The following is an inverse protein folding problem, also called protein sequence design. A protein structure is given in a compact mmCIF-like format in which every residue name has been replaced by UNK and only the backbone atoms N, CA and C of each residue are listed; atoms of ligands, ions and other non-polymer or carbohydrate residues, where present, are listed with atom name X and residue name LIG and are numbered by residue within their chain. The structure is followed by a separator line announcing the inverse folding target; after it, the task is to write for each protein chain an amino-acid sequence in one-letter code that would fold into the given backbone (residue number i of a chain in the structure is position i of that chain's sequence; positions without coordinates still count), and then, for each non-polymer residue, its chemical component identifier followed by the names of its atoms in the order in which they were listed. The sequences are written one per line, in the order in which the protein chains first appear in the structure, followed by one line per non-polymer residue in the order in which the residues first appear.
data_IF_444498548429
#
_entry.id   IF_444498548429
#
_cell.length_a   1.000
_cell.length_b   1.000
_cell.length_c   1.000
_cell.angle_alpha   90.00
_cell.angle_beta   90.00
_cell.angle_gamma   90.00
#
_symmetry.space_group_name_H-M   'P 1'
#
loop_
_entity.id
_entity.type
_entity.pdbx_description
1 polymer ?
#
# COMPACT_ATOMS: atom_id res chain seq x y z
N UNK A 1 -20.80 6.74 11.93
CA UNK A 1 -20.96 5.18 12.03
C UNK A 1 -19.46 5.13 11.63
N UNK A 2 -18.72 4.37 12.68
CA UNK A 2 -17.21 3.97 12.54
C UNK A 2 -16.56 3.02 12.01
N UNK A 3 -16.17 3.22 10.47
CA UNK A 3 -16.06 1.96 9.77
C UNK A 3 -14.94 1.03 10.09
N UNK A 4 -14.51 -0.13 10.14
CA UNK A 4 -13.37 -1.27 10.44
C UNK A 4 -12.79 -1.59 9.26
N UNK A 5 -11.06 -1.49 9.36
CA UNK A 5 -10.12 -1.63 8.36
C UNK A 5 -9.93 -3.07 8.94
N UNK A 6 -9.50 -3.88 7.80
CA UNK A 6 -8.67 -4.90 7.66
C UNK A 6 -7.62 -5.12 7.19
N UNK A 7 -5.81 -5.62 7.64
CA UNK A 7 -5.12 -5.67 6.82
C UNK A 7 -5.43 -7.00 6.16
N UNK A 8 -4.66 -7.31 5.03
CA UNK A 8 -4.73 -8.91 3.93
C UNK A 8 -3.84 -9.74 4.89
N UNK A 9 -3.06 -9.16 5.66
CA UNK A 9 -2.26 -10.50 6.49
C UNK A 9 -3.50 -11.23 7.43
N UNK A 10 -4.76 -10.53 8.08
CA UNK A 10 -5.56 -11.30 8.32
C UNK A 10 -6.39 -11.39 7.89
N UNK A 11 -7.21 -10.90 6.58
CA UNK A 11 -7.98 -11.17 5.22
C UNK A 11 -7.34 -13.22 4.94
N UNK A 12 -5.55 -13.01 4.68
CA UNK A 12 -4.86 -14.42 4.06
C UNK A 12 -5.18 -15.44 5.13
N UNK A 13 -4.71 -15.00 6.48
CA UNK A 13 -4.87 -16.09 7.25
C UNK A 13 -6.53 -16.36 7.32
N UNK A 14 -7.35 -15.90 7.16
CA UNK A 14 -8.95 -16.29 7.27
C UNK A 14 -9.28 -16.42 6.09
N UNK A 15 -8.69 -17.32 4.76
CA UNK A 15 -8.23 -17.72 3.41
C UNK A 15 -7.83 -18.69 3.44
N UNK A 16 -6.52 -19.03 3.91
CA UNK A 16 -5.44 -20.02 4.08
C UNK A 16 -6.02 -21.01 3.40
N UNK A 17 -5.06 -22.36 2.68
CA UNK A 17 -5.85 -23.61 2.40
C UNK A 17 -4.75 -24.28 3.45
N UNK A 18 -5.03 -23.84 4.99
CA UNK A 18 -4.87 -24.52 6.21
C UNK A 18 -5.98 -25.33 6.48
N UNK A 19 -5.41 -26.53 7.62
CA UNK A 19 -6.69 -27.13 7.79
C UNK A 19 -7.79 -26.74 8.28
N UNK A 20 -9.25 -27.18 8.33
CA UNK A 20 -10.04 -26.29 8.68
C UNK A 20 -10.42 -25.95 9.96
N UNK A 21 -9.58 -26.99 11.03
CA UNK A 21 -9.73 -26.56 12.63
C UNK A 21 -9.01 -25.30 13.19
N UNK A 22 -7.34 -25.25 12.21
CA UNK A 22 -6.66 -24.52 12.51
C UNK A 22 -7.48 -23.09 11.98
N UNK A 23 -7.98 -22.53 10.89
CA UNK A 23 -8.90 -21.78 10.41
C UNK A 23 -10.08 -21.33 11.30
N UNK A 24 -10.95 -22.78 11.85
CA UNK A 24 -11.90 -22.18 13.21
C UNK A 24 -11.49 -21.48 14.00
N UNK A 25 -10.44 -21.63 14.87
CA UNK A 25 -9.17 -21.67 15.72
C UNK A 25 -9.20 -19.99 15.72
N UNK A 26 -8.02 -19.56 14.57
CA UNK A 26 -8.31 -18.48 14.31
C UNK A 26 -9.20 -17.62 13.87
N UNK A 27 -10.53 -18.10 13.29
CA UNK A 27 -11.75 -17.18 13.42
C UNK A 27 -12.33 -17.24 14.50
N UNK A 28 -12.30 -17.80 15.30
CA UNK A 28 -12.95 -18.03 16.75
C UNK A 28 -12.19 -16.96 17.94
N UNK A 29 -10.59 -16.61 17.75
CA UNK A 29 -10.03 -15.73 18.42
C UNK A 29 -9.83 -14.62 17.90
N UNK A 30 -10.07 -13.63 16.30
CA UNK A 30 -10.69 -12.72 15.79
C UNK A 30 -12.14 -12.33 15.95
N UNK A 31 -12.48 -13.21 16.38
CA UNK A 31 -14.21 -12.81 17.19
C UNK A 31 -14.00 -12.23 18.44
N UNK A 32 -13.49 -12.55 19.24
CA UNK A 32 -13.14 -12.61 20.69
C UNK A 32 -12.78 -10.75 20.48
N UNK A 33 -11.70 -10.63 19.56
CA UNK A 33 -11.36 -9.73 19.33
C UNK A 33 -11.79 -8.66 19.08
N UNK A 34 -13.03 -8.97 18.30
CA UNK A 34 -14.12 -8.34 17.08
C UNK A 34 -15.26 -7.95 18.57
N UNK A 35 -15.27 -8.58 19.63
CA UNK A 35 -16.39 -8.68 20.18
C UNK A 35 -16.27 -7.71 21.60
N UNK A 36 -14.73 -7.82 22.11
CA UNK A 36 -14.07 -6.93 23.41
C UNK A 36 -13.83 -5.89 22.53
N UNK A 37 -13.44 -5.09 21.54
CA UNK A 37 -13.77 -3.96 21.00
C UNK A 37 -14.80 -3.43 20.07
N UNK A 38 -15.78 -4.29 20.58
CA UNK A 38 -17.20 -3.65 19.98
C UNK A 38 -16.79 -3.20 18.32
N UNK A 39 -16.28 -3.97 17.45
CA UNK A 39 -16.04 -3.67 15.95
C UNK A 39 -17.15 -4.59 15.24
N UNK A 40 -17.53 -3.39 14.48
CA UNK A 40 -18.86 -3.73 13.70
C UNK A 40 -18.33 -4.28 12.30
N UNK A 41 -18.48 -5.35 12.39
CA UNK A 41 -17.25 -5.83 10.63
C UNK A 41 -18.59 -5.70 9.28
N UNK A 42 -19.80 -5.76 9.91
CA UNK A 42 -20.32 -5.41 8.65
C UNK A 42 -20.36 -3.82 8.18
N UNK A 43 -19.97 -3.11 8.77
CA UNK A 43 -19.59 -1.35 8.86
C UNK A 43 -17.95 -1.70 7.78
N UNK A 44 -17.43 -2.76 7.71
CA UNK A 44 -15.58 -3.10 7.01
C UNK A 44 -15.54 -2.34 5.48
N UNK A 45 -14.67 -1.57 5.39
CA UNK A 45 -14.41 -0.89 4.22
C UNK A 45 -13.31 -2.06 3.69
N UNK A 46 -13.64 -2.09 2.25
CA UNK A 46 -12.80 -2.15 1.48
C UNK A 46 -12.42 -1.72 0.42
N UNK A 47 -10.97 -1.50 0.57
CA UNK A 47 -10.12 -0.43 -0.26
C UNK A 47 -9.47 -1.16 -1.60
N UNK A 48 -9.34 -0.69 -2.84
CA UNK A 48 -8.91 -1.02 -3.82
C UNK A 48 -8.52 -2.34 -4.00
N UNK A 49 -6.75 -1.94 -2.81
CA UNK A 49 -5.56 -2.67 -2.89
C UNK A 49 -6.35 -4.00 -1.84
N UNK A 50 -6.93 -4.27 -1.09
CA UNK A 50 -7.69 -5.15 -0.27
C UNK A 50 -8.57 -6.39 -0.96
N UNK A 51 -9.35 -5.30 -2.25
CA UNK A 51 -10.08 -5.76 -3.30
C UNK A 51 -9.64 -6.97 -3.79
N UNK A 52 -7.93 -5.92 -4.72
CA UNK A 52 -6.95 -6.91 -5.93
C UNK A 52 -6.54 -7.93 -5.35
N UNK A 53 -6.18 -8.27 -3.57
CA UNK A 53 -5.52 -9.37 -2.98
C UNK A 53 -6.46 -10.18 -2.54
N UNK A 54 -7.66 -9.82 -2.05
CA UNK A 54 -8.48 -10.80 -2.54
C UNK A 54 -9.24 -11.85 -3.51
N UNK A 55 -9.34 -11.11 -4.64
CA UNK A 55 -9.52 -12.04 -5.42
C UNK A 55 -8.20 -12.13 -6.80
N UNK A 56 -6.63 -11.91 -6.78
CA UNK A 56 -6.31 -12.36 -7.01
C UNK A 56 -4.31 -12.40 -6.47
N UNK A 57 -4.76 -14.05 -6.40
CA UNK A 57 -3.33 -14.68 -5.87
C UNK A 57 -2.47 -14.76 -6.34
N UNK A 58 -2.30 -14.12 -7.53
CA UNK A 58 -1.00 -14.20 -8.33
C UNK A 58 -0.32 -13.44 -8.63
N UNK A 59 -0.08 -12.20 -7.42
CA UNK A 59 0.49 -11.41 -7.27
C UNK A 59 0.43 -10.17 -8.45
N UNK A 60 -0.38 -9.86 -8.58
CA UNK A 60 -0.38 -9.52 -10.13
C UNK A 60 0.48 -7.82 -10.56
N UNK A 61 0.75 -7.41 -9.51
CA UNK A 61 2.24 -6.15 -10.09
C UNK A 61 3.09 -6.85 -10.48
N UNK A 62 3.78 -8.09 -9.67
CA UNK A 62 4.89 -8.46 -9.63
C UNK A 62 4.90 -9.10 -11.28
N UNK A 63 3.55 -9.82 -11.34
CA UNK A 63 3.47 -10.43 -13.05
C UNK A 63 3.50 -8.97 -14.10
N UNK A 64 3.17 -7.98 -13.59
CA UNK A 64 3.35 -6.87 -14.82
C UNK A 64 4.84 -6.48 -14.32
N UNK A 65 4.84 -6.28 -13.82
CA UNK A 65 6.83 -6.10 -13.47
C UNK A 65 7.68 -6.92 -14.14
N UNK A 66 7.11 -8.71 -14.18
CA UNK A 66 7.99 -9.34 -14.92
C UNK A 66 8.32 -8.98 -16.58
N UNK A 67 7.04 -8.70 -16.65
CA UNK A 67 7.09 -8.43 -18.24
C UNK A 67 7.70 -6.91 -18.97
N UNK A 68 8.34 -6.35 -18.29
CA UNK A 68 9.57 -5.46 -18.58
C UNK A 68 10.52 -4.90 -17.01
N UNK A 69 10.92 -6.06 -16.50
CA UNK A 69 11.82 -6.19 -15.43
C UNK A 69 12.92 -5.89 -16.14
N UNK A 70 13.66 -5.96 -17.13
CA UNK A 70 15.28 -5.80 -17.76
C UNK A 70 15.11 -4.33 -17.94
N UNK A 71 13.92 -4.11 -18.43
CA UNK A 71 13.98 -2.03 -18.76
C UNK A 71 13.88 -1.47 -17.19
N UNK A 72 13.46 -1.67 -16.05
CA UNK A 72 13.68 -1.69 -15.00
C UNK A 72 15.16 -1.30 -14.69
N UNK A 73 15.70 -2.52 -14.58
CA UNK A 73 17.08 -3.07 -14.59
C UNK A 73 18.11 -1.70 -15.30
N UNK A 74 17.66 -1.56 -16.40
CA UNK A 74 18.88 -1.03 -17.16
C UNK A 74 18.64 0.59 -16.59
N UNK A 75 16.92 0.98 -15.98
CA UNK A 75 16.40 2.44 -15.63
C UNK A 75 17.50 2.49 -14.18
N UNK A 76 17.46 1.68 -13.70
CA UNK A 76 18.33 2.09 -12.61
C UNK A 76 19.61 2.35 -12.52
N UNK A 77 20.46 1.30 -13.70
CA UNK A 77 22.00 1.40 -14.52
C UNK A 77 21.82 2.75 -14.92
N UNK A 78 21.66 3.53 -15.56
CA UNK A 78 20.94 4.73 -16.16
C UNK A 78 21.18 6.26 -15.29
N UNK A 79 20.44 5.72 -14.28
CA UNK A 79 20.34 6.71 -12.83
C UNK A 79 21.15 6.76 -12.14
N UNK A 80 21.93 5.76 -11.98
CA UNK A 80 23.50 5.63 -11.82
C UNK A 80 24.92 6.13 -12.10
N UNK A 81 24.57 5.95 -13.66
CA UNK A 81 25.63 6.72 -14.79
C UNK A 81 25.70 7.63 -14.56
N UNK A 82 23.87 8.40 -14.60
CA UNK A 82 24.26 9.66 -14.94
C UNK A 82 24.11 10.65 -13.61
N UNK A 83 24.33 10.45 -12.36
CA UNK A 83 24.43 10.82 -11.08
C UNK A 83 26.35 10.55 -10.76
N UNK A 84 26.62 9.72 -11.24
CA UNK A 84 28.38 9.36 -11.10
C UNK A 84 28.85 10.12 -12.29
N UNK A 85 28.18 10.72 -13.13
CA UNK A 85 28.86 12.13 -13.64
C UNK A 85 28.65 13.36 -13.03
N UNK A 86 28.34 13.48 -11.46
CA UNK A 86 28.31 15.17 -11.00
C UNK A 86 27.06 15.63 -11.86
N UNK A 87 26.12 14.76 -12.09
CA UNK A 87 24.20 15.26 -12.67
C UNK A 87 23.26 14.94 -12.11
N UNK A 88 22.33 15.74 -11.72
CA UNK A 88 21.14 15.25 -11.42
C UNK A 88 20.49 14.79 -12.72
N UNK A 89 19.01 14.15 -12.23
CA UNK A 89 17.93 13.71 -13.35
C UNK A 89 17.41 14.81 -13.86
N UNK A 90 17.55 15.02 -15.01
CA UNK A 90 16.48 16.08 -15.71
C UNK A 90 15.02 15.84 -15.56
N UNK A 91 14.38 16.88 -15.35
CA UNK A 91 12.87 16.81 -14.89
C UNK A 91 12.27 16.21 -15.86
N UNK A 92 12.23 16.26 -17.13
CA UNK A 92 11.69 16.07 -18.34
C UNK A 92 12.13 14.92 -18.65
N UNK A 93 13.13 14.28 -18.56
CA UNK A 93 13.42 12.72 -18.44
C UNK A 93 12.57 12.03 -17.54
N UNK A 94 12.36 12.32 -15.82
CA UNK A 94 11.41 11.82 -15.19
C UNK A 94 10.08 12.06 -15.74
N UNK A 95 9.73 12.87 -16.10
CA UNK A 95 8.47 13.12 -16.64
C UNK A 95 8.13 11.83 -17.66
N UNK A 96 8.88 11.80 -18.66
CA UNK A 96 9.11 10.38 -19.45
C UNK A 96 8.70 9.54 -19.19
N UNK A 97 10.25 9.14 -18.19
CA UNK A 97 9.58 7.86 -17.41
C UNK A 97 8.61 7.69 -16.65
N UNK A 98 7.99 8.62 -15.90
CA UNK A 98 7.03 8.69 -14.76
C UNK A 98 5.73 8.31 -15.86
N UNK A 99 5.38 8.62 -17.11
CA UNK A 99 4.16 8.84 -18.07
C UNK A 99 4.36 7.01 -18.54
N UNK A 100 5.44 6.63 -18.88
CA UNK A 100 5.80 5.44 -19.79
C UNK A 100 5.36 4.27 -18.52
N UNK A 101 6.12 4.24 -17.27
CA UNK A 101 5.39 3.68 -16.36
C UNK A 101 4.08 3.15 -15.95
N UNK A 102 2.86 4.54 -16.32
CA UNK A 102 1.99 4.72 -15.85
C UNK A 102 0.96 3.69 -17.60
N UNK A 103 1.43 4.05 -18.37
CA UNK A 103 1.25 3.45 -19.75
C UNK A 103 1.10 1.51 -19.56
N UNK A 104 2.75 1.46 -19.18
CA UNK A 104 2.95 -0.27 -18.59
C UNK A 104 1.71 -0.88 -17.72
N UNK A 105 1.71 -0.15 -16.42
CA UNK A 105 0.80 -0.43 -15.37
C UNK A 105 -0.79 -0.49 -15.84
N UNK A 106 -1.21 0.59 -16.81
CA UNK A 106 -2.69 0.40 -16.66
C UNK A 106 -2.84 -0.59 -18.19
N UNK A 107 -2.12 -0.45 -19.32
CA UNK A 107 -2.36 -1.34 -19.68
C UNK A 107 -2.23 -3.23 -19.06
N UNK A 108 -1.71 -3.60 -18.21
CA UNK A 108 -1.07 -4.37 -17.31
C UNK A 108 -2.46 -4.71 -16.12
N UNK A 109 -2.90 -3.45 -15.58
CA UNK A 109 -3.91 -4.23 -15.01
C UNK A 109 -5.64 -4.13 -15.65
N UNK A 110 -5.40 -3.04 -16.71
CA UNK A 110 -6.95 -3.49 -17.67
C UNK A 110 -6.60 -4.66 -18.25
N UNK A 111 -5.59 -5.86 -18.41
CA UNK A 111 -5.84 -7.18 -18.91
C UNK A 111 -6.33 -7.93 -17.77
N UNK A 112 -5.57 -7.46 -16.66
CA UNK A 112 -5.63 -8.72 -15.67
C UNK A 112 -7.46 -8.39 -14.70
N UNK A 113 -7.46 -7.12 -15.12
CA UNK A 113 -9.27 -6.96 -14.09
C UNK A 113 -9.84 -5.71 -15.27
N UNK A 114 -10.39 -6.99 -16.54
CA UNK A 114 -11.39 -5.90 -17.37
C UNK A 114 -12.73 -5.69 -16.46
N UNK A 115 -13.61 -4.89 -16.50
CA UNK A 115 -14.30 -4.26 -16.22
C UNK A 115 -15.60 -5.37 -16.41
N UNK A 116 -15.83 -5.75 -17.50
CA UNK A 116 -16.70 -6.60 -17.57
C UNK A 116 -16.72 -8.19 -17.08
N UNK A 117 -15.28 -8.33 -16.78
CA UNK A 117 -15.43 -10.14 -16.42
C UNK A 117 -15.05 -9.83 -14.72
N UNK A 118 -14.78 -8.47 -14.26
CA UNK A 118 -13.87 -8.44 -12.51
C UNK A 118 -15.47 -9.11 -11.75
N UNK A 119 -16.30 -9.06 -11.83
CA UNK A 119 -17.99 -9.79 -11.41
C UNK A 119 -17.74 -11.52 -11.13
N UNK A 120 -16.78 -11.60 -12.43
CA UNK A 120 -17.31 -13.49 -12.56
C UNK A 120 -15.95 -13.78 -11.98
N UNK A 121 -14.77 -13.22 -12.34
CA UNK A 121 -13.24 -12.89 -11.77
C UNK A 121 -13.48 -13.27 -10.46
N UNK A 122 -14.07 -12.42 -9.50
CA UNK A 122 -14.27 -11.83 -8.28
C UNK A 122 -15.34 -13.06 -7.45
N UNK A 123 -16.42 -13.76 -7.98
CA UNK A 123 -17.23 -14.84 -7.96
C UNK A 123 -16.05 -16.28 -7.80
N UNK A 124 -15.39 -16.42 -9.04
CA UNK A 124 -14.82 -17.76 -9.29
C UNK A 124 -13.21 -18.11 -8.04
N UNK A 125 -12.75 -16.43 -7.53
CA UNK A 125 -11.99 -16.59 -7.18
C UNK A 125 -12.22 -17.01 -5.40
N UNK A 126 -13.37 -16.33 -5.38
CA UNK A 126 -14.32 -16.35 -3.90
C UNK A 126 -14.79 -18.39 -3.17
N UNK A 127 -15.14 -18.79 -4.83
CA UNK A 127 -15.43 -20.00 -4.74
C UNK A 127 -14.32 -21.16 -4.63
N UNK A 128 -13.10 -20.84 -4.84
CA UNK A 128 -11.78 -21.43 -5.22
C UNK A 128 -11.34 -21.50 -3.31
N UNK A 129 -11.42 -20.50 -2.84
CA UNK A 129 -11.28 -20.47 -1.48
C UNK A 129 -12.12 -19.43 -0.73
N UNK A 130 -13.07 -20.34 -0.49
CA UNK A 130 -13.96 -19.77 1.08
C UNK A 130 -13.05 -19.15 2.22
N UNK A 131 -13.83 -18.49 2.18
CA UNK A 131 -13.98 -17.54 3.62
C UNK A 131 -14.38 -18.61 4.74
N UNK A 132 -13.63 -18.67 5.76
CA UNK A 132 -14.61 -19.62 6.96
C UNK A 132 -15.73 -18.62 7.17
N UNK A 133 -17.00 -19.94 7.72
CA UNK A 133 -17.87 -18.99 8.07
C UNK A 133 -18.37 -17.79 8.38
N UNK A 134 -17.68 -17.77 9.64
CA UNK A 134 -17.82 -16.61 10.36
C UNK A 134 -17.33 -15.28 9.74
N UNK A 135 -16.63 -15.29 8.77
CA UNK A 135 -16.55 -14.07 8.14
C UNK A 135 -17.30 -13.67 6.75
N UNK A 136 -18.54 -14.63 6.51
CA UNK A 136 -19.15 -14.64 5.41
C UNK A 136 -19.60 -13.24 5.35
N UNK A 137 -19.58 -11.98 6.19
CA UNK A 137 -20.18 -10.58 5.73
C UNK A 137 -18.86 -10.20 5.19
N UNK A 138 -17.51 -10.36 5.18
CA UNK A 138 -16.44 -10.53 3.97
C UNK A 138 -16.61 -10.67 2.72
N UNK A 139 -17.13 -11.89 3.00
CA UNK A 139 -17.42 -12.26 1.04
C UNK A 139 -18.17 -11.55 0.67
N UNK A 140 -19.87 -11.31 1.45
CA UNK A 140 -20.50 -10.24 1.10
C UNK A 140 -20.05 -9.09 0.59
N UNK A 141 -19.40 -8.35 1.19
CA UNK A 141 -18.96 -7.20 1.16
C UNK A 141 -17.96 -7.01 -0.07
N UNK A 142 -16.73 -7.82 -0.45
CA UNK A 142 -16.16 -8.07 -1.82
C UNK A 142 -16.89 -8.50 -2.74
N UNK A 143 -18.43 -9.31 -2.93
CA UNK A 143 -19.03 -9.45 -3.48
C UNK A 143 -19.68 -7.97 -4.26
N UNK A 144 -20.38 -7.50 -3.32
CA UNK A 144 -20.85 -6.27 -3.24
C UNK A 144 -19.48 -5.23 -4.11
N UNK A 145 -18.54 -4.83 -3.64
CA UNK A 145 -17.43 -4.26 -4.30
C UNK A 145 -17.20 -4.70 -5.64
N UNK A 146 -17.33 -6.21 -6.08
CA UNK A 146 -16.71 -6.74 -7.51
C UNK A 146 -17.66 -6.00 -8.72
N UNK A 147 -19.38 -6.42 -7.68
CA UNK A 147 -20.59 -5.91 -8.47
C UNK A 147 -20.68 -4.11 -8.35
N UNK A 148 -20.20 -3.97 -7.83
CA UNK A 148 -20.17 -2.09 -8.16
C UNK A 148 -19.42 -1.61 -9.27
N UNK A 149 -17.93 -2.21 -9.09
CA UNK A 149 -17.05 -1.91 -9.94
C UNK A 149 -17.15 -2.38 -11.32
N UNK A 150 -18.15 -3.39 -11.42
CA UNK A 150 -18.66 -4.11 -13.38
C UNK A 150 -19.91 -3.20 -13.85
N UNK A 151 -20.82 -2.47 -12.58
CA UNK A 151 -21.49 -1.48 -13.71
C UNK A 151 -21.60 -0.07 -13.01
N UNK A 152 -20.19 0.68 -12.59
CA UNK A 152 -20.34 2.11 -12.69
C UNK A 152 -18.80 1.79 -13.18
N UNK A 153 -18.71 2.98 -14.02
CA UNK A 153 -17.42 2.98 -14.95
C UNK A 153 -16.52 4.28 -14.60
N UNK A 154 -17.07 4.78 -13.56
CA UNK A 154 -16.26 6.06 -12.75
C UNK A 154 -15.81 5.30 -12.19
N UNK A 155 -16.63 4.49 -11.01
CA UNK A 155 -15.44 3.60 -9.95
C UNK A 155 -14.51 2.90 -10.57
N UNK A 156 -15.07 2.08 -11.50
CA UNK A 156 -13.58 1.23 -12.28
C UNK A 156 -12.35 2.28 -13.16
N UNK A 157 -12.90 3.15 -13.02
CA UNK A 157 -11.17 3.73 -13.61
C UNK A 157 -10.57 4.60 -12.36
N UNK A 158 -11.21 4.61 -11.42
CA UNK A 158 -10.39 5.46 -10.14
C UNK A 158 -10.23 3.99 -9.13
N UNK A 159 -10.76 3.28 -9.69
CA UNK A 159 -9.93 1.82 -8.91
C UNK A 159 -8.82 1.20 -9.97
N UNK A 160 -8.85 1.31 -11.29
CA UNK A 160 -7.95 1.47 -11.91
C UNK A 160 -6.57 2.40 -12.32
N UNK A 161 -7.02 3.38 -11.68
CA UNK A 161 -5.93 4.72 -11.57
C UNK A 161 -5.28 4.81 -10.19
N UNK A 162 -6.42 3.84 -8.89
CA UNK A 162 -5.60 3.90 -7.47
C UNK A 162 -4.42 2.71 -7.95
N UNK A 163 -5.02 1.60 -8.16
CA UNK A 163 -3.73 0.75 -8.70
C UNK A 163 -2.35 0.95 -9.63
N UNK A 164 -2.49 1.29 -10.89
CA UNK A 164 -1.37 2.33 -11.37
C UNK A 164 -0.48 3.43 -11.23
N UNK A 165 -1.15 4.47 -10.09
CA UNK A 165 -0.61 5.31 -9.33
C UNK A 165 0.59 4.84 -8.00
N UNK A 166 -0.05 3.89 -7.19
CA UNK A 166 0.43 3.20 -6.24
C UNK A 166 1.00 2.24 -6.91
N UNK A 167 1.65 1.80 -7.78
CA UNK A 167 2.64 0.61 -8.28
C UNK A 167 4.01 1.69 -9.65
N UNK A 168 2.95 3.09 -9.77
CA UNK A 168 4.03 3.91 -10.51
C UNK A 168 5.18 4.38 -9.70
N UNK A 169 4.58 4.69 -8.41
CA UNK A 169 5.11 5.65 -7.72
C UNK A 169 6.08 4.57 -6.63
N UNK A 170 5.82 3.32 -6.64
CA UNK A 170 6.41 2.43 -5.75
C UNK A 170 7.88 2.41 -6.86
N UNK A 171 7.63 2.19 -8.48
CA UNK A 171 8.60 1.84 -9.32
C UNK A 171 9.88 3.18 -9.42
N UNK A 172 9.20 4.14 -9.20
CA UNK A 172 9.65 5.17 -10.08
C UNK A 172 10.51 5.54 -8.33
N UNK A 173 10.47 5.69 -7.72
CA UNK A 173 10.77 6.32 -6.60
C UNK A 173 12.16 4.90 -6.26
N UNK A 174 11.82 3.56 -6.56
CA UNK A 174 13.04 2.83 -6.74
C UNK A 174 13.75 2.37 -7.61
N UNK A 175 13.73 3.76 -8.96
CA UNK A 175 14.93 3.98 -9.55
C UNK A 175 15.92 4.55 -9.44
N UNK A 176 16.09 5.06 -8.72
CA UNK A 176 17.24 6.13 -7.20
C UNK A 176 17.35 5.05 -5.94
N UNK A 177 18.45 4.42 -5.74
CA UNK A 177 18.58 3.70 -4.40
C UNK A 177 20.35 4.22 -3.95
N UNK A 178 20.17 5.28 -3.09
CA UNK A 178 21.24 5.69 -2.35
C UNK A 178 22.06 4.91 -1.42
N UNK A 179 21.56 3.85 -1.66
CA UNK A 179 22.48 2.77 -0.99
C UNK A 179 23.76 1.98 -1.86
N UNK A 180 23.61 2.35 -2.92
CA UNK A 180 24.25 1.89 -4.03
C UNK A 180 25.29 2.80 -4.68
N UNK A 181 24.78 4.39 -3.77
CA UNK A 181 25.73 5.44 -4.55
C UNK A 181 26.88 5.55 -3.23
N UNK A 182 28.31 5.98 -4.29
CA UNK A 182 29.41 6.32 -3.31
C UNK A 182 28.87 8.02 -2.57
N UNK A 183 29.57 8.17 -1.43
CA UNK A 183 28.95 9.19 -0.62
C UNK A 183 29.76 10.70 -1.37
N UNK A 184 30.41 10.34 -2.18
CA UNK A 184 30.94 11.50 -2.83
C UNK A 184 29.77 11.74 -3.96
N UNK A 185 28.84 11.39 -4.13
CA UNK A 185 27.97 11.40 -5.10
C UNK A 185 26.53 11.85 -4.80
N UNK A 186 26.43 12.22 -3.33
CA UNK A 186 24.75 12.20 -2.85
C UNK A 186 24.01 13.44 -2.95
N UNK A 187 24.55 14.21 -3.10
CA UNK A 187 24.13 16.01 -3.26
C UNK A 187 23.44 15.80 -4.91
N UNK A 188 23.67 14.93 -5.65
CA UNK A 188 23.07 14.51 -6.88
C UNK A 188 21.81 13.72 -7.04
N UNK A 189 22.32 12.65 -6.15
CA UNK A 189 20.94 11.73 -5.69
C UNK A 189 20.05 12.44 -4.67
N UNK A 190 20.47 12.97 -3.94
CA UNK A 190 18.92 14.41 -3.39
C UNK A 190 18.57 15.22 -4.53
N UNK A 191 19.41 16.15 -5.08
CA UNK A 191 18.23 16.55 -6.45
C UNK A 191 17.76 15.84 -7.39
N UNK A 192 18.36 14.90 -7.76
CA UNK A 192 17.46 13.80 -8.05
C UNK A 192 15.90 13.21 -7.36
N UNK A 193 16.36 13.14 -6.17
CA UNK A 193 14.71 12.75 -5.27
C UNK A 193 13.72 13.83 -5.16
N UNK A 194 14.76 15.09 -5.05
CA UNK A 194 13.47 16.43 -4.74
C UNK A 194 13.13 16.35 -6.64
N UNK A 195 13.54 16.48 -7.36
CA UNK A 195 13.03 16.30 -8.63
C UNK A 195 11.75 15.46 -9.28
N UNK A 196 12.20 13.92 -8.40
CA UNK A 196 10.91 12.81 -8.34
C UNK A 196 10.29 12.89 -7.57
N UNK A 197 10.32 13.61 -6.42
CA UNK A 197 9.09 14.07 -5.46
C UNK A 197 8.57 15.55 -5.80
N UNK A 198 9.41 16.38 -6.21
CA UNK A 198 8.42 17.28 -6.90
C UNK A 198 7.46 16.70 -8.07
N UNK A 199 8.06 16.26 -9.24
CA UNK A 199 7.06 15.68 -10.05
C UNK A 199 5.72 14.91 -9.23
N UNK A 200 6.42 14.20 -8.76
CA UNK A 200 5.03 13.06 -8.04
C UNK A 200 4.07 14.19 -7.38
N UNK A 201 4.48 15.56 -6.57
CA UNK A 201 3.53 16.09 -5.99
C UNK A 201 2.49 16.91 -7.11
N UNK A 202 3.10 17.15 -8.02
CA UNK A 202 2.79 18.42 -9.37
C UNK A 202 1.92 17.37 -10.01
N UNK A 203 1.83 16.12 -10.61
CA UNK A 203 1.50 15.29 -11.37
C UNK A 203 0.07 14.66 -10.43
N UNK A 204 0.12 14.42 -9.22
CA UNK A 204 -0.96 14.09 -7.72
C UNK A 204 -1.89 15.52 -7.88
N UNK A 205 -1.44 17.22 -7.74
CA UNK A 205 -2.77 17.93 -7.49
C UNK A 205 -4.17 17.88 -7.82
N UNK A 206 -4.20 17.19 -9.00
CA UNK A 206 -5.51 16.39 -8.96
C UNK A 206 -6.37 15.18 -8.72
N UNK A 207 -5.30 14.76 -8.07
CA UNK A 207 -5.83 13.52 -7.91
C UNK A 207 -5.30 12.82 -5.81
N UNK A 208 -6.87 12.34 -5.63
CA UNK A 208 -6.27 11.76 -4.01
C UNK A 208 -5.58 10.51 -4.18
N UNK A 209 -4.76 10.59 -5.03
CA UNK A 209 -3.56 9.51 -5.32
C UNK A 209 -2.18 9.74 -4.48
N UNK A 210 -1.92 11.27 -4.30
CA UNK A 210 -0.66 11.56 -3.19
C UNK A 210 -1.29 11.18 -1.91
N UNK A 211 -2.25 11.53 -1.75
CA UNK A 211 -2.92 11.20 -0.22
C UNK A 211 -2.55 9.95 -0.01
N UNK A 212 -3.18 8.97 -0.52
CA UNK A 212 -3.11 7.70 -0.65
C UNK A 212 -1.34 6.85 -0.58
N UNK A 213 -1.32 7.72 -0.84
CA UNK A 213 0.32 7.05 -1.59
C UNK A 213 1.41 7.89 -0.55
N UNK A 214 1.30 8.64 0.03
CA UNK A 214 2.23 9.43 0.60
C UNK A 214 3.32 8.69 1.72
N UNK A 215 2.62 7.79 2.69
CA UNK A 215 3.54 7.47 3.13
C UNK A 215 4.46 6.47 2.45
N UNK A 216 4.21 5.56 1.38
CA UNK A 216 4.67 4.86 0.24
C UNK A 216 6.08 5.95 0.03
N UNK A 217 5.94 7.21 -0.34
CA UNK A 217 7.14 8.22 -0.61
C UNK A 217 7.94 8.61 0.48
N UNK A 218 7.29 8.82 1.81
CA UNK A 218 7.76 9.36 3.19
C UNK A 218 8.99 8.15 3.55
N UNK A 219 8.55 6.93 3.39
CA UNK A 219 9.34 5.62 3.61
C UNK A 219 10.38 5.65 2.80
N UNK A 220 10.36 5.40 1.26
CA UNK A 220 11.20 5.50 0.25
C UNK A 220 12.52 6.98 0.49
N UNK A 221 11.64 7.56 1.20
CA UNK A 221 12.38 9.44 1.14
C UNK A 221 13.31 8.63 2.48
N UNK A 222 12.65 8.37 3.45
CA UNK A 222 13.58 8.28 4.83
C UNK A 222 15.04 6.78 4.49
N UNK A 223 14.17 5.63 3.59
CA UNK A 223 15.69 4.77 3.32
C UNK A 223 16.76 5.84 2.57
N UNK A 224 16.39 6.40 1.77
CA UNK A 224 17.52 7.32 0.98
C UNK A 224 18.09 8.10 2.36
N UNK A 225 17.53 9.02 2.87
CA UNK A 225 17.82 9.57 4.49
C UNK A 225 18.98 9.31 5.09
N UNK A 226 18.60 7.59 5.41
CA UNK A 226 19.31 7.07 6.40
C UNK A 226 20.34 6.19 5.63
N UNK A 227 20.62 6.18 4.49
CA UNK A 227 21.14 5.35 3.89
C UNK A 227 22.86 6.67 3.01
N UNK A 228 22.19 8.00 3.29
CA UNK A 228 23.30 9.40 3.09
C UNK A 228 23.69 9.21 4.71
N UNK A 229 22.95 9.34 5.62
CA UNK A 229 23.53 9.94 7.14
C UNK A 229 24.77 8.79 7.84
N UNK A 230 24.05 7.54 7.53
CA UNK A 230 24.60 6.23 8.21
C UNK A 230 25.73 5.44 7.32
N UNK A 231 26.24 5.77 5.78
CA UNK A 231 27.17 4.99 4.84
C UNK A 231 27.40 3.47 5.55
N UNK A 232 26.60 2.43 4.86
CA UNK A 232 27.90 1.00 5.11
C UNK A 232 26.34 0.45 6.18
N UNK A 233 25.77 0.92 5.98
CA UNK A 233 24.74 0.02 7.55
C UNK A 233 23.70 -0.07 7.10
N UNK A 234 23.50 -1.49 6.84
CA UNK A 234 22.80 -3.08 6.44
C UNK A 234 21.04 -2.10 6.85
N UNK A 235 20.23 -1.53 5.70
CA UNK A 235 18.85 -1.33 6.10
C UNK A 235 17.96 -2.15 5.53
N UNK A 236 17.57 -2.70 6.14
CA UNK A 236 16.03 -3.37 5.53
C UNK A 236 15.30 -2.62 5.05
N UNK A 237 15.10 -2.96 3.25
CA UNK A 237 14.04 -1.50 3.26
C UNK A 237 12.72 -1.72 3.68
N UNK A 238 11.91 -0.58 4.05
CA UNK A 238 11.09 -0.14 4.85
C UNK A 238 9.26 -0.96 3.35
N UNK A 239 9.99 -0.79 2.30
CA UNK A 239 9.24 -1.16 1.03
C UNK A 239 9.90 -2.09 -0.25
N UNK A 240 9.20 -2.87 -0.26
CA UNK A 240 10.18 -3.85 -1.47
C UNK A 240 8.74 -3.44 -3.04
N UNK A 241 9.88 -3.45 -3.97
CA UNK A 241 9.08 -2.77 -5.00
C UNK A 241 8.18 -3.46 -5.65
N UNK A 242 9.12 -5.15 -5.77
CA UNK A 242 8.36 -5.87 -7.10
C UNK A 242 7.77 -7.26 -6.40
N UNK A 243 7.16 -7.37 -5.42
CA UNK A 243 6.15 -8.68 -5.19
C UNK A 243 5.01 -8.67 -5.18
N UNK A 244 3.80 -7.56 -4.63
CA UNK A 244 2.68 -7.52 -4.46
C UNK A 244 2.02 -5.86 -5.03
N UNK A 245 0.84 -5.95 -5.06
CA UNK A 245 -0.04 -4.67 -4.74
C UNK A 245 -0.02 -4.06 -3.60
N UNK A 246 -0.54 -5.01 -2.81
CA UNK A 246 -0.03 -5.33 -1.31
C UNK A 246 0.63 -6.61 -0.78
N UNK A 247 2.14 -6.20 -0.46
CA UNK A 247 2.66 -7.37 0.01
C UNK A 247 2.06 -8.02 1.34
N UNK A 248 1.72 -9.14 1.20
CA UNK A 248 1.09 -9.87 3.04
C UNK A 248 2.14 -9.56 4.22
N UNK A 249 3.82 -8.73 3.32
CA UNK A 249 4.75 -8.41 4.01
C UNK A 249 4.88 -6.79 4.13
N UNK A 250 3.89 -6.18 3.19
CA UNK A 250 3.76 -4.57 3.51
C UNK A 250 2.40 -4.26 3.90
N UNK A 251 1.46 -4.76 4.18
CA UNK A 251 0.95 -4.24 5.07
C UNK A 251 0.28 -3.01 5.50
N UNK A 252 0.19 -2.23 4.81
CA UNK A 252 0.41 -0.85 4.78
C UNK A 252 -0.80 -0.35 4.09
N UNK A 253 -2.07 0.13 5.04
CA UNK A 253 -3.27 0.82 4.93
C UNK A 253 -2.41 2.19 5.59
N UNK A 254 -2.33 3.16 4.73
CA UNK A 254 -2.24 4.68 5.42
C UNK A 254 -3.56 5.02 6.12
N UNK A 255 -3.41 5.49 7.82
CA UNK A 255 -4.96 5.41 8.68
C UNK A 255 -5.57 6.55 7.91
N UNK A 256 -6.58 6.50 7.30
CA UNK A 256 -7.48 7.45 6.65
C UNK A 256 -8.80 7.13 7.04
N UNK A 257 -9.31 7.28 7.93
CA UNK A 257 -10.52 7.28 8.13
C UNK A 257 -11.44 7.97 7.05
N UNK A 258 -12.39 7.18 6.50
CA UNK A 258 -12.74 8.29 5.47
C UNK A 258 -13.91 9.16 6.05
N UNK A 259 -13.18 10.50 5.62
CA UNK A 259 -14.50 11.18 5.61
C UNK A 259 -15.83 10.96 4.61
N UNK A 260 -16.86 11.03 5.32
CA UNK A 260 -18.45 11.00 4.67
C UNK A 260 -19.15 11.74 4.81
N UNK A 261 -19.50 12.94 4.15
CA UNK A 261 -20.20 14.40 4.68
C UNK A 261 -19.41 14.85 5.54
N UNK A 262 -18.48 15.03 5.79
CA UNK A 262 -17.81 16.01 6.89
C UNK A 262 -17.17 15.30 7.98
N UNK A 263 -18.12 14.00 8.07
CA UNK A 263 -17.78 13.70 9.72
C UNK A 263 -16.87 12.16 9.71
N UNK A 264 -16.12 12.08 10.43
CA UNK A 264 -14.77 12.05 11.11
C UNK A 264 -14.77 10.47 11.10
N UNK A 265 -14.68 9.50 10.65
CA UNK A 265 -14.39 7.61 11.13
C UNK A 265 -13.33 7.10 11.74
N UNK A 266 -13.12 6.76 13.59
CA UNK A 266 -11.88 6.08 13.19
C UNK A 266 -11.65 4.97 13.05
N UNK A 267 -10.35 4.63 12.86
CA UNK A 267 -9.97 3.72 11.77
C UNK A 267 -9.59 2.49 12.94
N UNK A 268 -9.88 1.32 12.80
CA UNK A 268 -8.95 0.22 13.47
C UNK A 268 -8.47 -0.99 11.80
N UNK A 269 -7.27 -1.11 12.40
CA UNK A 269 -6.57 -1.95 11.30
C UNK A 269 -5.84 -3.00 12.26
N UNK A 270 -5.86 -4.57 11.77
CA UNK A 270 -5.81 -5.72 12.20
C UNK A 270 -4.48 -6.31 11.40
N UNK A 271 -3.64 -6.46 12.33
CA UNK A 271 -2.37 -6.70 11.68
C UNK A 271 -1.47 -8.10 12.15
N UNK A 272 -1.19 -9.30 11.38
CA UNK A 272 -0.23 -9.96 12.12
C UNK A 272 1.42 -9.74 12.16
N UNK A 273 1.99 -8.35 11.93
CA UNK A 273 3.34 -8.04 11.74
C UNK A 273 3.63 -7.71 13.30
N UNK A 274 5.01 -8.10 13.22
CA UNK A 274 5.83 -7.77 14.46
C UNK A 274 5.77 -6.53 15.48
N UNK A 275 5.30 -6.85 16.35
CA UNK A 275 4.56 -4.98 17.46
C UNK A 275 6.13 -3.78 16.88
N UNK A 276 6.86 -4.47 17.05
CA UNK A 276 8.22 -3.42 16.62
C UNK A 276 8.20 -3.03 15.30
N UNK A 277 8.15 -3.61 14.13
CA UNK A 277 7.92 -3.18 12.83
C UNK A 277 6.81 -2.32 12.61
N UNK A 278 5.27 -2.89 13.11
CA UNK A 278 4.27 -1.85 13.51
C UNK A 278 4.45 0.00 13.78
N UNK A 279 5.26 -0.46 15.24
CA UNK A 279 5.49 0.79 15.76
C UNK A 279 6.57 1.91 15.22
N UNK A 280 7.46 1.21 14.64
CA UNK A 280 8.68 1.92 13.68
C UNK A 280 8.11 2.21 12.34
N UNK A 281 6.99 1.74 11.48
CA UNK A 281 6.42 2.01 10.56
C UNK A 281 5.37 3.34 11.28
N UNK A 282 4.29 3.09 11.76
CA UNK A 282 3.20 4.00 12.48
C UNK A 282 4.40 5.36 12.82
N UNK A 283 5.40 5.35 13.33
CA UNK A 283 5.86 6.68 14.19
C UNK A 283 6.47 7.45 12.98
N UNK A 284 7.72 6.29 11.63
CA UNK A 284 7.72 7.00 10.30
C UNK A 284 6.53 7.77 9.48
N UNK A 285 5.35 7.04 9.51
CA UNK A 285 4.43 7.65 8.64
C UNK A 285 4.11 8.82 8.96
N UNK A 286 3.47 8.74 10.45
CA UNK A 286 3.50 9.72 11.39
C UNK A 286 3.97 11.05 11.45
N UNK A 287 5.02 11.31 11.39
CA UNK A 287 6.02 12.33 11.12
C UNK A 287 5.96 12.90 9.65
N UNK A 288 5.59 11.52 8.89
CA UNK A 288 5.72 12.43 7.64
C UNK A 288 4.50 13.07 6.93
N UNK A 289 3.38 12.69 7.73
CA UNK A 289 2.18 13.05 7.34
C UNK A 289 1.87 14.17 8.30
N UNK A 290 2.04 14.18 9.68
CA UNK A 290 2.43 15.66 10.13
C UNK A 290 3.27 16.63 9.85
N UNK A 291 4.28 16.52 9.07
CA UNK A 291 5.18 17.46 8.35
C UNK A 291 4.64 17.93 7.55
N UNK A 292 4.61 17.15 6.40
CA UNK A 292 3.63 17.47 4.82
C UNK A 292 2.53 17.83 4.60
N UNK A 293 1.25 17.29 6.00
CA UNK A 293 0.17 17.22 5.72
C UNK A 293 -0.13 19.13 6.27
N UNK A 294 0.40 19.41 7.16
CA UNK A 294 0.80 21.13 7.49
C UNK A 294 0.96 22.15 6.40
N UNK A 295 1.45 21.63 5.10
CA UNK A 295 2.07 22.47 4.16
C UNK A 295 1.42 22.01 2.35
N UNK A 296 0.41 20.79 2.44
CA UNK A 296 -0.74 20.44 1.41
C UNK A 296 -2.00 21.50 1.49
N UNK A 297 -2.20 21.65 0.34
CA UNK A 297 -3.71 22.40 0.01
C UNK A 297 -4.59 21.62 0.88
N UNK A 298 -5.39 22.02 1.57
CA UNK A 298 -6.64 21.21 2.10
C UNK A 298 -6.88 21.16 3.71
N UNK A 299 -5.14 21.17 4.24
CA UNK A 299 -4.81 20.43 5.55
C UNK A 299 -4.99 19.13 5.80
N UNK A 300 -4.40 18.01 5.54
CA UNK A 300 -4.53 16.90 5.94
C UNK A 300 -4.49 16.38 7.46
N UNK A 301 -5.53 16.48 7.97
CA UNK A 301 -5.68 16.27 9.34
C UNK A 301 -5.80 14.59 10.06
N UNK A 302 -4.60 14.22 10.68
CA UNK A 302 -4.22 13.40 11.35
C UNK A 302 -5.21 12.92 11.84
N UNK A 303 -6.09 11.13 11.37
CA UNK A 303 -7.43 10.72 12.23
C UNK A 303 -6.68 9.85 13.60
N UNK A 304 -7.27 10.28 14.52
CA UNK A 304 -6.84 9.10 15.83
C UNK A 304 -7.49 7.62 15.88
N UNK A 305 -6.67 7.17 15.05
CA UNK A 305 -7.34 5.28 15.91
C UNK A 305 -6.48 4.38 16.46
N UNK A 306 -6.66 2.77 15.76
CA UNK A 306 -6.01 2.56 16.84
C UNK A 306 -5.46 0.73 15.69
N UNK A 307 -4.78 0.36 15.66
CA UNK A 307 -3.55 -0.79 15.48
C UNK A 307 -3.71 -1.62 16.32
N UNK A 308 -4.83 -2.94 15.84
CA UNK A 308 -4.47 -4.27 16.94
C UNK A 308 -3.27 -5.40 16.20
N UNK A 309 -2.71 -5.25 16.66
CA UNK A 309 -1.26 -6.37 15.81
C UNK A 309 -2.13 -7.94 16.80
N UNK A 310 -1.77 -8.52 15.40
CA UNK A 310 -2.51 -10.15 16.61
C UNK A 310 -1.65 -11.16 16.26
N UNK A 311 -0.89 -11.86 17.25
CA UNK A 311 -0.24 -13.41 17.19
C UNK A 311 -1.05 -14.15 17.68
N UNK A 312 -1.67 -15.09 16.08
CA UNK A 312 -2.00 -16.07 15.81
C UNK A 312 -1.53 -17.64 16.72
N UNK A 313 -0.43 -17.55 16.61
CA UNK A 313 0.39 -18.72 17.28
C UNK A 313 0.51 -18.85 18.95
N UNK A 314 0.41 -17.49 19.35
CA UNK A 314 0.44 -16.79 20.67
C UNK A 314 -0.75 -17.63 21.30
N UNK A 315 -2.00 -16.65 20.06
CA UNK A 315 -2.81 -16.47 20.93
C UNK A 315 -3.31 -15.22 21.69
N UNK A 316 -2.57 -14.14 21.03
CA UNK A 316 -2.15 -13.16 21.80
C UNK A 316 -2.75 -11.97 20.59
N UNK A 317 -2.97 -10.71 21.24
CA UNK A 317 -3.07 -9.36 20.31
C UNK A 317 -2.43 -8.48 21.07
N UNK A 318 -1.79 -7.04 20.75
CA UNK A 318 -1.66 -5.65 21.59
C UNK A 318 -2.63 -4.74 20.64
N UNK A 319 -3.32 -3.65 21.46
CA UNK A 319 -3.49 -2.41 20.54
C UNK A 319 -2.78 -1.34 20.61
N UNK A 320 -2.07 -0.93 19.45
CA UNK A 320 -1.55 0.81 19.94
C UNK A 320 -2.73 1.77 19.01
N UNK A 321 -2.99 2.66 20.20
CA UNK A 321 -3.12 4.23 19.98
C UNK A 321 -2.28 5.21 19.05
N UNK A 322 -2.84 5.74 18.42
CA UNK A 322 -2.15 6.63 17.47
C UNK A 322 -1.11 7.54 18.51
N UNK A 323 -2.12 7.83 19.57
CA UNK A 323 -0.85 8.63 21.23
C UNK A 323 0.28 8.03 21.28
N UNK A 324 0.29 6.65 20.87
CA UNK A 324 1.60 6.17 21.15
C UNK A 324 3.36 6.11 19.77
N UNK A 325 2.24 6.83 19.42
CA UNK A 325 3.33 7.29 18.02
C UNK A 325 3.60 8.52 17.38
N UNK A 326 3.11 9.20 17.98
CA UNK A 326 2.60 10.63 17.67
C UNK A 326 4.08 11.87 18.41
#
# INVERSE_FOLDING_TARGET
MSGVFYDNSVITEVRSQREEKELSERAAFLREIHDKYLLNPEQGIITNKQFVEIISRDKPRKLIISGFSNEIVKKRDEFKQVISQKKAIEHEFLLKEYSELQNKFRLGFLKKFPQESISSLTHKSLRKDKFDRSFFWLEKAVLRYGKKLAKNTVLYSDFIETLVNDSVIRVFLSLLNCSVISPEFYDYAKRTMENMCGLLIKTSKSNRSLDVNLPCVMASLMKNANAILKPGEAFEPLLRIEDDIADPDLQFFPFFGISVNKTRYPVTVFTTESINRVRERLRVCTAGLVEVGRNLPGGLVLIRGRTIVVDFPNKNYVVIGTEEYL
#
